data_IF_913914445957
#
_entry.id   IF_913914445957
#
_cell.length_a   1.000
_cell.length_b   1.000
_cell.length_c   1.000
_cell.angle_alpha   90.00
_cell.angle_beta   90.00
_cell.angle_gamma   90.00
#
_symmetry.space_group_name_H-M   'P 1'
#
loop_
_entity.id
_entity.type
_entity.pdbx_description
1 polymer ?
#
# COMPACT_ATOMS: atom_id res chain seq x y z
N UNK A 1 -14.16 4.53 -13.39
CA UNK A 1 -13.14 3.25 -12.95
C UNK A 1 -15.12 2.53 -13.20
N UNK A 2 -14.50 1.13 -13.77
CA UNK A 2 -15.47 0.13 -13.75
C UNK A 2 -15.50 -1.41 -12.45
N UNK A 3 -14.62 -0.50 -11.52
CA UNK A 3 -14.91 -1.61 -10.72
C UNK A 3 -15.18 -1.17 -9.75
N UNK A 4 -16.20 -2.51 -8.37
CA UNK A 4 -16.86 -2.45 -7.99
C UNK A 4 -15.96 -1.67 -6.74
N UNK A 5 -16.69 -0.72 -5.97
CA UNK A 5 -15.98 -0.44 -4.56
C UNK A 5 -16.57 -1.39 -3.44
N UNK A 6 -15.05 -1.87 -2.87
CA UNK A 6 -16.13 -2.68 -1.95
C UNK A 6 -16.74 -1.80 -0.47
N UNK A 7 -17.64 -2.57 -0.06
CA UNK A 7 -18.80 -1.97 1.00
C UNK A 7 -18.31 -0.98 1.74
N UNK A 8 -17.14 -1.24 3.05
CA UNK A 8 -16.66 -1.03 3.60
C UNK A 8 -15.80 0.59 3.03
N UNK A 9 -15.47 0.65 1.89
CA UNK A 9 -15.21 1.85 1.67
C UNK A 9 -15.53 3.40 0.75
N UNK A 10 -17.08 2.33 0.43
CA UNK A 10 -18.20 3.13 0.09
C UNK A 10 -17.97 4.99 0.48
N UNK A 11 -18.34 4.97 1.69
CA UNK A 11 -18.66 5.76 2.17
C UNK A 11 -17.17 6.92 2.12
N UNK A 12 -16.03 6.22 2.38
CA UNK A 12 -15.45 6.91 1.81
C UNK A 12 -14.87 7.60 0.41
N UNK A 13 -15.50 6.45 -0.26
CA UNK A 13 -14.85 6.65 -1.99
C UNK A 13 -15.89 7.10 -3.28
N UNK A 14 -16.96 7.30 -2.63
CA UNK A 14 -17.98 7.64 -3.28
C UNK A 14 -18.17 9.28 -3.18
N UNK A 15 -17.28 10.44 -2.74
CA UNK A 15 -17.49 11.66 -2.64
C UNK A 15 -16.49 11.72 -3.81
N UNK A 16 -15.16 11.27 -3.38
CA UNK A 16 -13.88 11.44 -4.01
C UNK A 16 -13.92 11.49 -5.68
N UNK A 17 -14.77 9.88 -5.98
CA UNK A 17 -15.17 9.74 -7.18
C UNK A 17 -15.94 10.32 -8.26
N UNK A 18 -16.92 11.17 -7.31
CA UNK A 18 -18.00 12.24 -7.91
C UNK A 18 -16.92 13.56 -8.51
N UNK A 19 -15.63 13.84 -7.80
CA UNK A 19 -15.13 15.10 -8.34
C UNK A 19 -14.44 14.93 -9.53
N UNK A 20 -14.36 16.20 -10.48
CA UNK A 20 -13.73 16.38 -11.26
C UNK A 20 -12.83 15.57 -11.93
N UNK A 21 -11.48 15.05 -11.08
CA UNK A 21 -10.31 15.03 -10.94
C UNK A 21 -10.33 13.85 -11.02
N UNK A 22 -11.36 12.86 -9.78
CA UNK A 22 -11.27 11.68 -10.14
C UNK A 22 -12.07 11.06 -11.58
N UNK A 23 -13.22 12.11 -12.09
CA UNK A 23 -13.41 11.91 -13.71
C UNK A 23 -12.57 12.05 -14.53
N UNK A 24 -11.64 12.50 -15.11
CA UNK A 24 -10.63 12.80 -15.41
C UNK A 24 -9.87 11.67 -15.37
N UNK A 25 -9.26 11.31 -14.39
CA UNK A 25 -8.71 9.73 -13.88
C UNK A 25 -9.05 8.69 -14.70
N UNK A 26 -10.47 8.66 -14.58
CA UNK A 26 -11.24 7.74 -15.38
C UNK A 26 -10.99 7.57 -16.90
N UNK A 27 -11.84 9.07 -17.47
CA UNK A 27 -11.48 9.15 -18.54
C UNK A 27 -9.94 8.83 -19.76
N UNK A 28 -9.29 9.22 -18.75
CA UNK A 28 -7.80 8.91 -19.21
C UNK A 28 -7.27 7.69 -19.21
N UNK A 29 -7.56 6.60 -17.98
CA UNK A 29 -7.41 5.72 -17.74
C UNK A 29 -7.99 4.62 -18.81
N UNK A 30 -9.70 5.26 -19.71
CA UNK A 30 -10.01 4.42 -20.12
C UNK A 30 -9.73 4.62 -22.20
N UNK A 31 -8.55 5.59 -22.01
CA UNK A 31 -8.27 6.78 -23.58
C UNK A 31 -7.08 5.83 -23.57
N UNK A 32 -6.39 5.62 -22.45
CA UNK A 32 -4.68 5.01 -22.80
C UNK A 32 -4.88 3.62 -23.08
N UNK A 33 -5.71 2.92 -22.38
CA UNK A 33 -6.26 1.66 -22.57
C UNK A 33 -6.94 1.64 -24.20
N UNK A 34 -7.36 1.95 -24.53
CA UNK A 34 -8.11 2.13 -26.45
C UNK A 34 -7.44 2.22 -26.95
N UNK A 35 -6.07 3.39 -26.55
CA UNK A 35 -5.04 3.70 -27.60
C UNK A 35 -3.97 2.51 -27.79
N UNK A 36 -4.29 1.33 -27.09
CA UNK A 36 -3.41 0.08 -26.70
C UNK A 36 -2.27 -0.39 -25.97
N UNK A 37 -1.99 0.95 -24.79
CA UNK A 37 -1.10 0.98 -24.24
C UNK A 37 -1.88 -0.26 -22.70
N UNK A 38 0.05 -0.77 -22.50
CA UNK A 38 -0.55 -2.31 -21.37
C UNK A 38 -0.69 -1.56 -20.13
N UNK A 39 -1.43 -1.81 -19.17
CA UNK A 39 -1.67 -0.89 -18.07
C UNK A 39 -1.80 -1.90 -16.66
N UNK A 40 -1.44 -1.64 -15.86
CA UNK A 40 -1.08 -2.88 -14.54
C UNK A 40 -1.73 -2.37 -13.54
N UNK A 41 -2.33 -2.89 -12.12
CA UNK A 41 -2.57 -4.38 -12.92
C UNK A 41 -3.96 -4.44 -13.36
N UNK A 42 -4.15 -5.42 -13.93
CA UNK A 42 -5.17 -5.83 -14.69
C UNK A 42 -6.69 -5.05 -14.24
N UNK A 43 -7.48 -4.76 -14.44
CA UNK A 43 -9.11 -4.54 -14.17
C UNK A 43 -9.46 -4.96 -13.04
N UNK A 44 -9.85 -5.06 -12.30
CA UNK A 44 -10.65 -5.21 -11.42
C UNK A 44 -9.64 -5.70 -10.36
N UNK A 45 -8.20 -5.70 -10.30
CA UNK A 45 -7.79 -5.76 -9.22
C UNK A 45 -6.79 -4.28 -8.43
N UNK A 46 -7.16 -3.38 -9.27
CA UNK A 46 -6.68 -1.91 -8.95
C UNK A 46 -7.00 -1.58 -7.17
N UNK A 47 -8.14 -2.10 -7.12
CA UNK A 47 -8.84 -1.41 -5.48
C UNK A 47 -8.93 -3.31 -4.93
N UNK A 48 -7.98 -3.79 -4.99
CA UNK A 48 -7.56 -5.35 -4.44
C UNK A 48 -7.14 -5.09 -2.77
N UNK A 49 -6.38 -4.24 -2.86
CA UNK A 49 -6.02 -3.85 -1.01
C UNK A 49 -7.02 -3.05 -0.30
N UNK A 50 -7.92 -2.38 -0.82
CA UNK A 50 -9.30 -2.59 -0.21
C UNK A 50 -10.12 -3.49 0.36
N UNK A 51 -10.63 -4.42 -0.71
CA UNK A 51 -11.48 -5.41 -0.56
C UNK A 51 -10.39 -6.87 0.02
N UNK A 52 -9.37 -6.65 0.08
CA UNK A 52 -9.20 -7.73 1.20
C UNK A 52 -9.03 -7.45 2.71
N UNK A 53 -8.96 -5.80 2.81
CA UNK A 53 -8.75 -4.85 4.11
C UNK A 53 -9.90 -3.90 3.66
N UNK A 54 -11.08 -4.52 4.71
CA UNK A 54 -12.46 -3.70 4.94
C UNK A 54 -11.93 -2.60 5.81
N UNK A 55 -12.00 -1.02 6.04
CA UNK A 55 -11.73 -0.37 6.95
C UNK A 55 -11.65 -0.22 7.63
N UNK A 56 -12.59 -1.03 8.53
CA UNK A 56 -12.90 -1.27 10.20
C UNK A 56 -11.92 -2.11 10.52
N UNK A 57 -11.42 -3.00 9.52
CA UNK A 57 -10.39 -4.15 10.26
C UNK A 57 -8.78 -3.63 10.00
N UNK A 58 -8.36 -2.42 9.34
CA UNK A 58 -7.32 -2.18 9.05
C UNK A 58 -6.51 -1.65 10.37
N UNK A 59 -5.24 -2.78 10.68
CA UNK A 59 -4.23 -2.46 11.71
C UNK A 59 -2.96 -1.55 11.65
N UNK A 60 -2.46 -2.07 10.02
CA UNK A 60 -1.45 -0.87 9.81
C UNK A 60 -1.93 -0.99 8.15
N UNK A 61 -1.02 0.11 8.06
CA UNK A 61 -0.84 1.29 6.76
C UNK A 61 0.78 0.79 6.27
N UNK A 62 0.85 0.13 4.98
CA UNK A 62 1.99 0.33 4.51
C UNK A 62 2.13 1.05 2.75
N UNK A 63 2.74 1.77 2.85
CA UNK A 63 2.42 2.67 1.50
C UNK A 63 3.76 2.24 0.66
N UNK A 64 3.39 1.87 -0.36
CA UNK A 64 4.34 1.93 -1.96
C UNK A 64 3.88 3.32 -2.86
N UNK A 65 5.03 2.83 -3.91
CA UNK A 65 5.02 4.14 -4.75
C UNK A 65 3.84 3.92 -5.45
N UNK A 66 4.21 3.54 -6.54
CA UNK A 66 3.23 2.49 -7.88
C UNK A 66 2.98 0.99 -8.08
N UNK A 67 2.20 0.41 -8.65
CA UNK A 67 2.42 -1.16 -8.74
C UNK A 67 3.52 -0.99 -9.83
N UNK A 68 3.92 -2.34 -9.83
CA UNK A 68 5.00 -3.22 -10.48
C UNK A 68 4.74 -3.50 -11.87
N UNK A 69 5.79 -2.53 -12.88
CA UNK A 69 5.55 -2.11 -14.22
C UNK A 69 5.64 -3.63 -15.35
N UNK A 70 6.17 -5.20 -14.64
CA UNK A 70 6.34 -5.82 -15.38
C UNK A 70 4.98 -6.89 -15.31
N UNK A 71 5.31 -7.57 -16.46
CA UNK A 71 4.00 -8.79 -16.87
C UNK A 71 3.66 -9.45 -15.83
N UNK A 72 2.43 -9.77 -15.30
CA UNK A 72 1.83 -10.60 -13.88
C UNK A 72 2.71 -10.38 -12.76
N UNK A 73 3.26 -9.29 -12.32
CA UNK A 73 4.23 -8.87 -11.23
C UNK A 73 2.64 -7.69 -10.54
N UNK A 74 2.32 -7.22 -11.13
CA UNK A 74 0.95 -6.47 -9.88
C UNK A 74 0.01 -6.77 -10.08
N UNK A 75 -0.42 -7.16 -8.97
CA UNK A 75 -1.89 -7.62 -8.83
C UNK A 75 -3.03 -6.72 -7.21
N UNK A 76 -2.30 -5.22 -7.47
CA UNK A 76 -3.35 -4.54 -6.60
C UNK A 76 -2.73 -4.21 -5.26
N UNK A 77 -1.70 -5.02 -4.74
CA UNK A 77 -1.32 -4.42 -3.03
C UNK A 77 0.43 -4.26 -3.62
N UNK A 78 0.74 -3.14 -2.41
CA UNK A 78 2.32 -3.14 -2.78
C UNK A 78 2.68 -3.92 -2.43
N UNK A 79 4.00 -3.89 -2.98
CA UNK A 79 5.82 -4.86 -3.02
C UNK A 79 4.98 -6.46 -2.94
N UNK A 80 4.04 -6.79 -2.85
CA UNK A 80 3.50 -7.86 -3.39
C UNK A 80 3.38 -8.56 -4.51
N UNK A 81 4.15 -9.64 -4.97
CA UNK A 81 3.72 -10.22 -6.65
C UNK A 81 2.67 -11.77 -6.60
N UNK A 82 2.12 -11.86 -7.38
CA UNK A 82 1.25 -13.65 -7.29
C UNK A 82 2.62 -14.32 -6.65
N UNK A 83 2.20 -15.72 -6.40
CA UNK A 83 2.62 -17.32 -6.29
C UNK A 83 3.18 -17.75 -8.30
N UNK A 84 4.64 -17.95 -7.74
CA UNK A 84 5.42 -18.44 -9.10
C UNK A 84 5.84 -17.12 -9.50
N UNK A 85 5.45 -16.15 -9.10
CA UNK A 85 6.51 -14.59 -9.95
C UNK A 85 7.76 -14.66 -9.09
N UNK A 86 8.67 -14.43 -9.54
CA UNK A 86 9.63 -14.00 -8.90
C UNK A 86 9.78 -12.72 -8.49
N UNK A 87 9.94 -12.87 -6.93
CA UNK A 87 10.18 -11.52 -5.96
C UNK A 87 10.90 -10.59 -5.93
N UNK A 88 10.63 -9.67 -6.30
CA UNK A 88 11.36 -8.48 -6.92
C UNK A 88 12.70 -7.87 -5.90
N UNK A 89 13.58 -7.22 -6.38
CA UNK A 89 14.39 -6.99 -4.97
C UNK A 89 13.99 -6.12 -3.77
N UNK A 90 13.17 -5.54 -3.71
CA UNK A 90 12.83 -4.75 -2.54
C UNK A 90 11.97 -5.97 -1.66
N UNK A 91 11.00 -6.86 -2.27
CA UNK A 91 10.47 -7.55 -1.48
C UNK A 91 11.63 -8.86 -0.99
N UNK A 92 12.36 -9.00 -1.47
CA UNK A 92 13.51 -9.82 -1.30
C UNK A 92 14.29 -9.16 0.17
N UNK A 93 14.28 -8.14 0.22
CA UNK A 93 15.14 -7.22 1.05
C UNK A 93 13.72 -6.83 2.06
N UNK A 94 12.07 -6.89 2.29
CA UNK A 94 11.45 -6.81 2.96
C UNK A 94 11.30 -8.22 3.82
N UNK A 95 11.40 -9.33 3.26
CA UNK A 95 11.79 -10.75 3.84
C UNK A 95 13.05 -10.74 4.74
N UNK A 96 14.32 -10.57 4.23
CA UNK A 96 15.17 -10.14 5.03
C UNK A 96 15.04 -9.76 6.56
N UNK A 97 14.38 -8.27 6.24
CA UNK A 97 14.21 -7.62 7.55
C UNK A 97 13.59 -8.47 8.73
N UNK A 98 12.63 -8.90 7.83
CA UNK A 98 11.87 -9.68 8.65
C UNK A 98 12.17 -11.03 9.50
N UNK A 99 12.81 -11.66 8.72
CA UNK A 99 13.73 -12.81 9.26
C UNK A 99 14.79 -12.20 10.44
N UNK A 100 15.60 -11.25 10.30
CA UNK A 100 16.56 -10.59 11.06
C UNK A 100 15.70 -9.53 12.45
N UNK A 101 14.31 -9.60 12.08
CA UNK A 101 13.41 -8.91 13.09
C UNK A 101 12.84 -9.88 14.41
N UNK A 102 11.93 -10.90 13.52
CA UNK A 102 10.95 -11.53 14.14
C UNK A 102 11.52 -13.08 13.90
N UNK A 103 12.82 -13.36 13.42
CA UNK A 103 12.93 -14.81 13.19
C UNK A 103 11.84 -15.63 11.92
N UNK A 104 11.08 -14.93 11.31
CA UNK A 104 10.22 -15.61 10.36
C UNK A 104 10.77 -15.90 8.71
N UNK A 105 11.13 -17.08 8.60
CA UNK A 105 11.65 -17.00 7.09
C UNK A 105 11.11 -16.82 5.72
N UNK A 106 11.20 -15.99 5.03
CA UNK A 106 10.32 -16.20 3.74
C UNK A 106 9.66 -17.40 3.42
N UNK A 107 8.94 -16.99 2.79
CA UNK A 107 8.21 -18.76 2.22
C UNK A 107 7.86 -18.91 1.49
N UNK A 108 8.76 -18.30 0.30
CA UNK A 108 9.22 -18.93 -1.13
C UNK A 108 8.68 -18.67 -1.96
N UNK A 109 7.64 -17.71 -1.52
CA UNK A 109 7.02 -17.06 -2.48
C UNK A 109 6.79 -15.25 -2.36
N UNK A 110 6.05 -14.31 -3.18
CA UNK A 110 5.79 -12.62 -2.90
C UNK A 110 4.84 -12.64 -2.85
N UNK A 111 3.54 -13.62 -2.22
CA UNK A 111 2.21 -13.44 -2.41
C UNK A 111 2.29 -12.69 -0.87
N UNK A 112 1.55 -11.33 -0.72
CA UNK A 112 1.48 -11.02 0.50
C UNK A 112 -0.43 -10.73 0.99
N UNK A 113 -1.24 -11.62 0.20
CA UNK A 113 -2.94 -11.39 0.87
C UNK A 113 -2.50 -12.23 1.92
N UNK A 114 -1.70 -12.89 2.60
CA UNK A 114 -1.70 -13.05 4.16
C UNK A 114 -1.69 -11.79 5.45
N UNK A 115 -1.22 -11.12 4.85
CA UNK A 115 -0.97 -9.86 5.52
C UNK A 115 -2.21 -8.96 5.73
N UNK A 116 -2.48 -8.80 4.39
CA UNK A 116 -3.62 -7.82 4.22
C UNK A 116 -5.16 -8.41 4.42
N UNK A 117 -5.47 -9.53 4.61
CA UNK A 117 -6.54 -10.63 5.60
C UNK A 117 -6.49 -10.34 6.99
N UNK A 118 -5.07 -9.66 7.21
CA UNK A 118 -4.95 -9.56 9.08
C UNK A 118 -5.20 -8.27 9.21
N UNK A 119 -5.51 -7.33 8.45
CA UNK A 119 -5.63 -5.58 8.79
C UNK A 119 -4.94 -5.09 7.83
N UNK A 120 -3.21 -5.53 7.26
CA UNK A 120 -2.30 -4.76 6.83
C UNK A 120 -3.01 -4.22 5.36
N UNK A 121 -3.09 -2.84 5.02
CA UNK A 121 -4.24 -1.95 3.96
C UNK A 121 -2.04 -2.06 3.38
N UNK A 122 -1.90 -2.69 2.09
CA UNK A 122 -0.77 -3.14 1.46
C UNK A 122 -1.33 -1.92 0.18
N UNK A 123 -1.16 -0.40 0.41
CA UNK A 123 -1.57 0.35 -0.48
C UNK A 123 -0.42 1.24 -1.44
N UNK A 124 -0.71 1.28 -2.47
CA UNK A 124 0.22 2.22 -3.48
C UNK A 124 -0.63 3.64 -3.93
N UNK A 125 0.62 4.70 -3.86
CA UNK A 125 0.13 6.24 -4.19
C UNK A 125 -0.53 6.17 -5.63
N UNK A 126 -0.21 5.55 -6.64
CA UNK A 126 -0.83 5.20 -8.19
C UNK A 126 -1.23 3.94 -7.82
N UNK A 127 -2.40 3.40 -8.20
CA UNK A 127 -3.02 2.34 -8.62
C UNK A 127 -3.13 1.59 -9.55
N UNK A 128 -2.24 2.44 -10.64
CA UNK A 128 -2.01 1.82 -12.20
C UNK A 128 -0.66 2.21 -11.88
N UNK A 129 0.12 1.52 -13.36
CA UNK A 129 0.96 1.97 -14.04
C UNK A 129 1.18 1.32 -16.01
N UNK A 130 1.60 2.51 -16.69
CA UNK A 130 2.12 1.58 -17.50
C UNK A 130 3.26 0.37 -17.95
N UNK A 131 3.13 -0.45 -18.53
CA UNK A 131 4.10 -1.40 -18.64
C UNK A 131 5.41 -1.18 -19.01
N UNK A 132 6.40 -1.19 -18.16
CA UNK A 132 7.76 -1.18 -18.69
C UNK A 132 8.09 0.38 -18.29
N UNK A 133 7.24 1.19 -17.67
CA UNK A 133 6.83 2.75 -17.43
C UNK A 133 7.22 3.27 -15.63
N UNK A 134 7.74 2.78 -14.74
CA UNK A 134 8.13 2.78 -13.38
C UNK A 134 7.51 4.93 -13.36
N UNK A 135 6.35 4.74 -12.46
CA UNK A 135 5.83 6.39 -12.17
C UNK A 135 5.27 6.54 -13.47
N UNK A 136 4.66 5.99 -14.26
CA UNK A 136 3.73 6.81 -15.58
C UNK A 136 2.76 7.41 -15.07
N UNK A 137 2.23 7.23 -14.05
CA UNK A 137 0.65 7.44 -13.80
C UNK A 137 0.41 7.93 -12.48
N UNK A 138 1.68 8.29 -11.60
CA UNK A 138 2.29 9.55 -10.75
C UNK A 138 1.21 10.67 -11.31
N UNK A 139 0.88 10.97 -10.44
CA UNK A 139 0.18 12.83 -10.10
C UNK A 139 -0.76 13.10 -11.53
N UNK A 140 -2.05 11.99 -12.02
CA UNK A 140 -2.80 11.58 -12.90
C UNK A 140 -3.89 11.56 -12.34
N UNK A 141 -4.37 11.86 -11.06
CA UNK A 141 -5.44 11.74 -10.15
C UNK A 141 -5.67 10.50 -8.94
N UNK A 142 -4.75 9.88 -8.83
CA UNK A 142 -4.51 8.70 -7.76
C UNK A 142 -4.32 9.30 -6.34
N UNK A 143 -3.92 10.04 -6.16
CA UNK A 143 -3.41 11.11 -5.44
C UNK A 143 -4.97 10.91 -4.24
N UNK A 144 -5.74 11.61 -4.97
CA UNK A 144 -6.80 12.30 -4.14
C UNK A 144 -7.54 10.91 -3.66
N UNK A 145 -7.59 9.63 -4.43
CA UNK A 145 -8.24 8.60 -3.69
C UNK A 145 -7.48 7.96 -2.55
N UNK A 146 -6.13 7.73 -3.24
CA UNK A 146 -5.51 7.15 -2.21
C UNK A 146 -5.04 8.11 -0.69
N UNK A 147 -5.08 9.03 -0.63
CA UNK A 147 -4.73 10.15 0.56
C UNK A 147 -5.94 10.31 1.00
N UNK A 148 -7.45 10.00 0.33
CA UNK A 148 -8.53 10.00 1.21
C UNK A 148 -8.58 8.35 1.95
N UNK A 149 -8.47 7.46 1.29
CA UNK A 149 -8.30 6.28 1.96
C UNK A 149 -7.24 6.23 3.65
N UNK A 150 -6.23 6.52 3.22
CA UNK A 150 -5.14 7.12 4.20
C UNK A 150 -5.90 8.37 5.29
N UNK A 151 -6.60 8.93 5.29
CA UNK A 151 -7.38 9.88 5.85
C UNK A 151 -8.23 9.11 6.70
N UNK A 152 -9.28 8.02 6.15
CA UNK A 152 -10.12 7.49 6.52
C UNK A 152 -9.51 6.84 8.03
N UNK A 153 -8.70 6.04 7.50
CA UNK A 153 -8.00 5.01 8.51
C UNK A 153 -7.23 6.23 9.40
N UNK A 154 -6.86 6.92 9.44
CA UNK A 154 -6.08 7.93 10.57
C UNK A 154 -7.40 8.67 11.33
N UNK A 155 -8.05 9.24 10.45
CA UNK A 155 -9.48 9.85 10.99
C UNK A 155 -10.15 8.93 12.46
N UNK A 156 -10.09 7.44 11.95
CA UNK A 156 -10.99 6.71 12.89
C UNK A 156 -10.13 6.68 14.49
N UNK A 157 -11.19 5.78 15.23
CA UNK A 157 -10.85 6.16 16.45
C UNK A 157 -9.97 4.97 17.19
N UNK A 158 -9.34 3.65 16.19
CA UNK A 158 -8.51 2.54 16.63
C UNK A 158 -6.82 3.07 16.41
N UNK A 159 -5.90 2.95 17.51
CA UNK A 159 -4.68 2.94 17.27
C UNK A 159 -4.30 2.17 15.70
N UNK A 160 -3.44 2.97 14.67
CA UNK A 160 -2.81 2.44 13.88
C UNK A 160 -1.61 2.76 13.12
N UNK A 161 -1.00 1.74 12.79
CA UNK A 161 0.57 1.80 12.95
C UNK A 161 1.07 1.62 11.31
N UNK A 162 1.37 3.39 11.13
CA UNK A 162 1.93 3.49 9.52
C UNK A 162 3.11 3.50 9.28
N UNK A 163 3.50 2.57 8.41
CA UNK A 163 4.86 2.20 7.75
C UNK A 163 5.15 3.26 6.45
N UNK A 164 6.37 4.07 6.60
CA UNK A 164 6.50 4.98 5.81
C UNK A 164 7.59 4.75 5.23
N UNK A 165 7.98 3.71 4.28
CA UNK A 165 9.52 3.53 3.75
C UNK A 165 10.05 4.48 2.77
N UNK A 166 10.54 5.11 2.90
CA UNK A 166 11.35 6.30 1.75
C UNK A 166 10.20 7.54 1.54
N UNK A 167 11.29 8.60 0.72
CA UNK A 167 10.78 9.82 0.60
C UNK A 167 9.17 9.74 0.42
N UNK A 168 9.02 9.12 -0.65
CA UNK A 168 7.77 9.44 -0.93
C UNK A 168 6.29 8.67 0.24
N UNK A 169 6.30 7.76 0.49
CA UNK A 169 5.39 7.39 1.39
C UNK A 169 5.38 8.26 2.36
N UNK A 170 7.19 8.89 3.25
CA UNK A 170 6.51 10.01 3.86
C UNK A 170 6.38 11.58 3.46
N UNK A 171 6.65 11.79 2.33
CA UNK A 171 5.49 13.12 1.73
C UNK A 171 4.06 12.95 2.16
N UNK A 172 3.48 11.36 1.33
CA UNK A 172 2.24 11.17 1.67
C UNK A 172 1.99 11.67 2.76
N UNK A 173 2.13 10.53 3.63
CA UNK A 173 1.79 11.00 5.19
C UNK A 173 1.76 12.32 5.70
N UNK A 174 2.73 13.39 5.38
CA UNK A 174 2.93 14.91 5.81
C UNK A 174 1.80 15.31 5.80
N UNK A 175 0.79 15.08 4.33
CA UNK A 175 0.03 15.70 3.63
C UNK A 175 -1.32 15.17 4.38
N UNK A 176 -1.22 14.76 5.29
CA UNK A 176 -2.27 14.07 5.85
C UNK A 176 -2.69 14.11 7.38
N UNK A 177 -2.82 15.60 8.04
CA UNK A 177 -2.75 15.75 9.36
C UNK A 177 -3.12 14.81 10.53
N UNK A 178 -4.43 13.92 10.22
CA UNK A 178 -4.73 13.05 11.55
C UNK A 178 -3.48 11.61 11.89
N UNK A 179 -2.27 11.86 10.68
CA UNK A 179 -1.66 10.77 11.00
C UNK A 179 -0.45 10.96 12.10
N UNK A 180 -0.01 12.66 11.73
CA UNK A 180 0.65 13.30 12.98
C UNK A 180 0.30 13.83 14.44
N UNK A 181 -1.14 14.16 13.90
CA UNK A 181 -2.19 15.18 14.97
C UNK A 181 -2.17 14.37 16.55
N UNK A 182 -2.26 13.13 16.21
CA UNK A 182 -2.98 11.77 17.62
C UNK A 182 -3.06 11.25 18.84
N UNK A 183 -1.01 11.65 18.44
CA UNK A 183 -0.23 10.96 19.18
C UNK A 183 -0.76 9.58 19.85
N UNK A 184 -1.83 8.81 19.08
CA UNK A 184 -2.57 7.27 18.85
C UNK A 184 -1.84 6.37 18.38
N UNK A 185 -1.68 6.78 16.63
CA UNK A 185 -0.90 5.90 16.01
C UNK A 185 0.50 6.15 15.81
N UNK A 186 1.06 5.18 15.79
CA UNK A 186 2.48 4.68 15.93
C UNK A 186 2.81 5.14 14.18
N UNK A 187 4.06 5.76 13.91
CA UNK A 187 4.70 5.99 12.74
C UNK A 187 5.76 5.99 12.44
N UNK A 188 6.22 4.82 11.60
CA UNK A 188 7.60 3.91 11.66
C UNK A 188 8.14 4.69 10.18
N UNK A 189 9.66 5.11 10.60
CA UNK A 189 9.76 5.65 8.61
C UNK A 189 11.69 4.90 9.35
N UNK A 190 11.91 4.67 7.82
CA UNK A 190 12.69 4.11 7.65
C UNK A 190 13.21 4.48 6.02
N UNK A 191 14.38 4.58 5.71
CA UNK A 191 14.82 4.42 4.12
C UNK A 191 13.64 3.40 3.44
N UNK A 192 13.84 3.64 2.01
CA UNK A 192 12.92 2.56 1.17
C UNK A 192 14.06 1.03 1.25
N UNK A 193 12.78 0.07 1.17
CA UNK A 193 13.59 -1.38 0.99
C UNK A 193 14.15 -1.83 -0.37
N UNK A 194 14.16 -0.39 -1.24
CA UNK A 194 15.11 -1.16 -2.51
C UNK A 194 16.80 -1.68 -2.06
N UNK A 195 17.28 -2.21 -2.68
CA UNK A 195 18.45 -2.26 -2.77
C UNK A 195 19.44 -1.19 -2.73
N UNK A 196 19.14 0.14 -3.49
CA UNK A 196 19.59 1.05 -3.35
C UNK A 196 19.40 1.87 -2.27
N UNK A 197 18.98 2.09 -1.26
CA UNK A 197 18.97 2.30 -0.17
C UNK A 197 18.71 1.50 1.25
N UNK A 198 18.73 0.49 0.79
CA UNK A 198 18.00 -0.86 2.36
C UNK A 198 18.94 -0.53 3.37
N UNK A 199 20.43 -0.28 2.67
CA UNK A 199 21.49 -0.39 4.03
C UNK A 199 21.82 1.24 4.78
N UNK A 200 20.96 1.87 4.06
CA UNK A 200 21.03 3.50 4.34
C UNK A 200 19.75 3.24 5.65
N UNK A 201 19.77 2.27 6.55
CA UNK A 201 18.88 2.12 7.73
C UNK A 201 17.37 1.52 7.44
N UNK A 202 16.94 0.73 6.19
CA UNK A 202 16.00 -0.41 6.32
C UNK A 202 16.21 -1.47 7.14
N UNK A 203 17.46 -1.79 6.75
CA UNK A 203 17.74 -2.75 7.47
C UNK A 203 18.42 -2.50 9.13
N UNK A 204 17.41 -3.29 10.21
CA UNK A 204 17.62 -2.89 11.58
C UNK A 204 16.70 -2.36 11.51
N UNK A 205 16.23 -1.35 10.90
CA UNK A 205 14.73 -0.85 11.02
C UNK A 205 13.72 -1.66 12.33
N UNK A 206 13.98 -2.68 12.28
CA UNK A 206 12.75 -3.24 13.15
C UNK A 206 11.41 -3.11 12.81
N UNK A 207 11.01 -3.26 11.99
CA UNK A 207 8.90 -2.46 11.87
C UNK A 207 8.02 -3.36 12.52
N UNK A 208 8.44 -4.82 12.00
CA UNK A 208 7.79 -5.66 12.11
C UNK A 208 7.60 -6.11 14.29
N UNK A 209 8.45 -6.41 14.64
CA UNK A 209 8.44 -6.17 16.09
C UNK A 209 7.68 -4.98 16.74
N UNK A 210 8.11 -4.34 16.09
CA UNK A 210 7.74 -2.60 17.11
C UNK A 210 6.25 -2.09 16.64
N UNK A 211 5.15 -2.70 15.23
CA UNK A 211 3.86 -3.21 15.16
C UNK A 211 3.30 -3.67 15.86
N UNK A 212 4.18 -5.06 15.97
CA UNK A 212 2.88 -6.00 16.77
C UNK A 212 3.55 -5.62 18.13
N UNK A 213 4.38 -4.72 18.62
CA UNK A 213 4.33 -4.40 20.20
C UNK A 213 3.74 -3.18 20.32
N UNK A 214 2.88 -2.31 19.54
CA UNK A 214 2.33 -1.50 19.79
C UNK A 214 0.72 -1.72 19.54
N UNK A 215 0.46 -2.53 18.61
CA UNK A 215 -0.87 -3.60 18.46
C UNK A 215 -1.01 -3.92 20.30
N UNK A 216 -0.64 -5.10 20.54
CA UNK A 216 -0.70 -6.05 22.03
C UNK A 216 -0.70 -4.67 22.99
N UNK A 217 -0.09 -3.23 22.69
CA UNK A 217 0.01 -2.54 24.04
C UNK A 217 -1.64 -1.70 23.81
N UNK A 218 -2.09 -1.71 22.30
CA UNK A 218 -2.97 -1.48 22.17
C UNK A 218 -4.22 -2.21 22.07
N UNK A 219 -4.17 -3.10 22.90
CA UNK A 219 -5.51 -4.44 23.00
C UNK A 219 -5.84 -4.64 21.51
N UNK A 220 -4.64 -4.62 20.82
CA UNK A 220 -5.36 -5.44 19.13
C UNK A 220 -4.41 -6.35 19.03
N UNK A 221 -5.02 -7.10 18.55
CA UNK A 221 -4.17 -8.89 17.61
C UNK A 221 -3.22 -8.10 16.92
N UNK A 222 -1.80 -8.91 17.30
CA UNK A 222 -0.50 -8.84 16.61
C UNK A 222 -1.08 -9.40 14.90
N UNK A 223 -0.22 -8.73 14.38
CA UNK A 223 0.15 -9.58 12.77
C UNK A 223 1.43 -10.70 13.02
N UNK A 224 0.59 -11.92 12.27
CA UNK A 224 1.37 -13.29 11.69
C UNK A 224 1.29 -12.57 10.42
N UNK A 225 3.07 -12.15 10.82
CA UNK A 225 3.95 -11.28 9.23
C UNK A 225 4.64 -13.01 8.72
#
# INVERSE_FOLDING_TARGET
>A
MSEAIPESWKAVLDPVLATPDARRLGGWLKAEEAAGKQVYPPRGSRLRALELTPLDTVKVVILGQDPYHGPGQAHGLCFSVPEGVKMPPSLVNIYKELQSDQGVASPGHGNLEHWARQGVLLLNNSLTVEAHKAGSHAGKGWDAITDACVAAVAERAEPTAFVLWGSHAQGKAARIPAIAQSGRHLVLKSPHPSPLSAHRGFFGSRPFSQINAFLSGNGRSPIDW
#
